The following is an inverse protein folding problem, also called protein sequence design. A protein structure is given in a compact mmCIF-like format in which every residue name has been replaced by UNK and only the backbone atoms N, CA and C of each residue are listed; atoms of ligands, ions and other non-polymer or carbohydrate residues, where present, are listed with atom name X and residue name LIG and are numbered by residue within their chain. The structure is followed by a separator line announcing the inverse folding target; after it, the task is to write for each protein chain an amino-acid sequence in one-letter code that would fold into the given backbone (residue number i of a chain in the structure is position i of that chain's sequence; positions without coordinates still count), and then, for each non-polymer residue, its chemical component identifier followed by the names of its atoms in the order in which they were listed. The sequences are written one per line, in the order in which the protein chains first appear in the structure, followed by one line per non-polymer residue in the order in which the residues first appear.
data_IF_089911117304
#
_entry.id   IF_089911117304
#
_cell.length_a   1.000
_cell.length_b   1.000
_cell.length_c   1.000
_cell.angle_alpha   90.00
_cell.angle_beta   90.00
_cell.angle_gamma   90.00
#
_symmetry.space_group_name_H-M   'P 1'
#
loop_
_entity.id
_entity.type
_entity.pdbx_description
1 polymer ?
#
# COMPACT_ATOMS: atom_id res chain seq x y z
N UNK A 1 -19.74 3.53 12.45
CA UNK A 1 -20.66 4.83 12.08
C UNK A 1 -19.37 6.25 12.96
N UNK A 2 -19.42 7.49 12.38
CA UNK A 2 -18.81 8.48 13.30
C UNK A 2 -19.49 9.54 13.50
N UNK A 3 -19.14 10.13 15.06
CA UNK A 3 -19.76 10.80 15.47
C UNK A 3 -19.05 12.18 16.64
N UNK A 4 -20.04 13.04 16.64
CA UNK A 4 -18.92 14.22 17.87
C UNK A 4 -19.30 13.59 19.43
N UNK A 5 -18.28 13.52 20.17
CA UNK A 5 -18.91 13.24 21.40
C UNK A 5 -18.67 14.24 22.40
N UNK A 6 -18.96 14.65 23.45
CA UNK A 6 -18.28 15.43 24.81
C UNK A 6 -18.59 14.69 25.96
N UNK A 7 -17.75 15.23 26.91
CA UNK A 7 -17.66 14.50 28.08
C UNK A 7 -17.01 15.81 29.18
N UNK A 8 -17.92 15.28 30.54
CA UNK A 8 -16.90 16.48 31.84
C UNK A 8 -15.42 15.87 32.27
N UNK A 9 -15.11 14.89 31.67
CA UNK A 9 -13.75 13.80 32.09
C UNK A 9 -13.03 13.51 30.71
N UNK A 10 -11.49 13.73 31.04
CA UNK A 10 -11.03 13.73 29.88
C UNK A 10 -11.36 12.00 28.84
N UNK A 11 -11.05 12.00 27.76
CA UNK A 11 -11.64 11.15 27.05
C UNK A 11 -10.59 10.34 26.49
N UNK A 12 -10.50 8.45 26.48
CA UNK A 12 -9.44 8.06 25.86
C UNK A 12 -9.38 7.86 24.60
N UNK A 13 -8.37 7.84 23.92
CA UNK A 13 -7.96 7.30 22.63
C UNK A 13 -8.64 6.06 22.21
N UNK A 14 -8.57 4.97 23.11
CA UNK A 14 -9.34 3.67 22.48
C UNK A 14 -10.03 3.48 24.29
N UNK A 15 -11.25 3.20 24.04
CA UNK A 15 -12.22 2.53 25.28
C UNK A 15 -12.41 0.98 24.98
N UNK A 16 -12.21 -0.09 25.33
CA UNK A 16 -12.22 -1.40 24.59
C UNK A 16 -13.28 -2.25 25.97
N UNK A 17 -14.23 -2.77 25.76
CA UNK A 17 -15.15 -3.55 26.37
C UNK A 17 -15.41 -5.14 26.23
N UNK A 18 -14.59 -5.96 26.14
CA UNK A 18 -15.92 -7.27 25.93
C UNK A 18 -17.16 -7.72 26.67
N UNK A 19 -17.70 -7.93 25.87
CA UNK A 19 -19.44 -8.63 25.36
C UNK A 19 -19.47 -9.93 25.83
N UNK A 20 -18.60 -10.84 26.09
CA UNK A 20 -18.57 -12.40 26.34
C UNK A 20 -19.15 -13.04 25.43
N UNK A 21 -19.82 -12.43 24.46
CA UNK A 21 -20.39 -13.55 22.99
C UNK A 21 -18.88 -13.73 21.87
N UNK A 22 -17.88 -12.95 22.67
CA UNK A 22 -16.69 -13.54 21.57
C UNK A 22 -16.37 -11.88 20.73
N UNK A 23 -17.24 -10.69 21.20
CA UNK A 23 -16.56 -9.68 20.24
C UNK A 23 -16.80 -8.48 21.55
N UNK A 24 -16.18 -7.56 21.16
CA UNK A 24 -16.08 -6.25 21.72
C UNK A 24 -16.70 -4.69 21.14
N UNK A 25 -17.13 -4.04 22.45
CA UNK A 25 -17.38 -2.72 22.23
C UNK A 25 -16.25 -1.98 21.72
N UNK A 26 -15.72 -1.47 20.29
CA UNK A 26 -14.49 -0.41 20.61
C UNK A 26 -14.94 0.73 20.07
N UNK A 27 -14.57 1.40 21.26
CA UNK A 27 -14.73 3.30 20.53
C UNK A 27 -13.29 3.83 20.36
N UNK A 28 -13.38 4.65 19.26
CA UNK A 28 -11.64 5.29 18.71
C UNK A 28 -11.90 6.42 18.68
N UNK A 29 -11.45 7.40 19.34
CA UNK A 29 -11.63 8.85 19.46
C UNK A 29 -10.25 9.20 19.00
N UNK A 30 -10.38 10.77 17.84
CA UNK A 30 -9.77 11.26 17.78
C UNK A 30 -9.93 12.77 17.75
N UNK A 31 -9.19 13.50 17.56
CA UNK A 31 -9.43 15.02 18.01
C UNK A 31 -9.80 15.48 18.93
N UNK A 32 -9.18 14.44 20.28
CA UNK A 32 -9.61 14.91 21.64
C UNK A 32 -8.68 16.30 21.94
N UNK A 33 -10.07 17.07 22.28
CA UNK A 33 -9.75 18.70 22.96
C UNK A 33 -10.31 19.38 23.78
N UNK A 34 -10.27 19.97 25.15
CA UNK A 34 -10.75 20.49 25.58
C UNK A 34 -11.37 21.70 25.15
N UNK A 35 -12.65 22.39 25.54
CA UNK A 35 -13.08 23.34 25.46
C UNK A 35 -14.19 24.09 26.50
N UNK A 36 -13.14 25.29 26.05
CA UNK A 36 -14.02 25.65 27.42
C UNK A 36 -14.54 27.06 27.41
N UNK A 37 -15.95 27.14 27.97
CA UNK A 37 -16.96 27.97 27.78
C UNK A 37 -16.80 28.90 28.82
N UNK A 38 -17.04 29.95 28.28
CA UNK A 38 -17.57 31.60 29.23
C UNK A 38 -18.11 31.48 30.58
N UNK A 39 -18.40 31.95 30.99
CA UNK A 39 -19.26 32.25 32.36
C UNK A 39 -20.37 33.07 31.39
N UNK A 40 -21.99 33.09 31.17
CA UNK A 40 -23.08 33.75 31.06
C UNK A 40 -24.00 34.25 32.12
N UNK A 41 -25.11 35.06 31.78
CA UNK A 41 -25.71 35.51 32.88
C UNK A 41 -26.26 34.16 34.02
N UNK A 42 -26.37 33.22 32.29
CA UNK A 42 -27.43 31.98 32.75
C UNK A 42 -26.42 30.67 33.32
N UNK A 43 -24.93 30.37 33.25
CA UNK A 43 -24.73 29.51 33.55
C UNK A 43 -22.84 29.75 33.86
N UNK A 44 -22.45 29.49 34.86
CA UNK A 44 -20.78 29.45 35.30
C UNK A 44 -20.16 28.99 34.25
N UNK A 45 -18.79 29.44 34.09
CA UNK A 45 -17.65 29.19 32.91
C UNK A 45 -17.53 27.15 33.50
N UNK A 46 -17.65 26.64 32.36
CA UNK A 46 -17.67 25.12 32.52
C UNK A 46 -16.51 24.61 31.13
N UNK A 47 -15.92 23.45 31.01
CA UNK A 47 -15.13 23.02 30.42
C UNK A 47 -15.89 21.38 30.14
N UNK A 48 -15.70 21.01 28.94
CA UNK A 48 -15.58 19.88 28.42
C UNK A 48 -14.62 19.42 27.46
N UNK A 49 -14.41 18.13 27.44
CA UNK A 49 -13.62 17.26 26.38
C UNK A 49 -14.88 16.86 25.56
N UNK A 50 -14.13 17.38 23.95
CA UNK A 50 -14.70 16.48 22.74
C UNK A 50 -13.99 16.09 22.27
N UNK A 51 -14.00 14.96 21.15
CA UNK A 51 -13.96 14.30 20.58
C UNK A 51 -14.53 13.87 19.30
N UNK A 52 -14.21 12.97 17.53
CA UNK A 52 -14.51 12.57 16.71
C UNK A 52 -14.43 11.30 17.01
N UNK A 53 -15.66 10.38 17.42
CA UNK A 53 -15.76 8.81 17.63
C UNK A 53 -16.19 8.36 17.03
N UNK A 54 -15.41 7.11 16.79
CA UNK A 54 -15.75 5.87 16.00
C UNK A 54 -16.22 4.57 16.63
N UNK A 55 -17.54 3.96 17.14
CA UNK A 55 -17.93 3.07 17.44
C UNK A 55 -17.92 2.11 16.93
N UNK A 56 -17.80 0.89 16.92
CA UNK A 56 -17.70 -0.79 16.48
C UNK A 56 -17.78 -1.80 17.40
N UNK A 57 -18.63 -2.59 16.90
CA UNK A 57 -18.43 -3.93 17.79
C UNK A 57 -17.78 -5.14 17.00
N UNK A 58 -16.42 -5.34 17.21
CA UNK A 58 -15.60 -6.22 16.19
C UNK A 58 -15.58 -7.61 17.10
N UNK A 59 -14.87 -8.86 16.67
CA UNK A 59 -14.40 -10.24 17.50
C UNK A 59 -12.85 -9.48 17.54
N UNK A 60 -12.50 -8.67 18.03
CA UNK A 60 -10.98 -8.19 18.22
C UNK A 60 -10.35 -8.62 19.48
N UNK A 61 -9.75 -9.10 20.04
CA UNK A 61 -9.10 -8.69 21.39
C UNK A 61 -8.72 -7.03 21.52
N UNK A 62 -8.07 -6.85 23.03
CA UNK A 62 -7.90 -5.78 23.25
C UNK A 62 -6.54 -4.97 22.42
N UNK A 63 -5.29 -5.61 22.35
CA UNK A 63 -3.88 -5.59 21.45
C UNK A 63 -4.19 -5.05 19.82
N UNK A 64 -5.53 -6.11 19.15
CA UNK A 64 -5.54 -6.06 17.96
C UNK A 64 -6.49 -4.62 17.95
N UNK A 65 -7.19 -4.21 18.63
CA UNK A 65 -7.90 -3.31 18.63
C UNK A 65 -7.29 -2.19 18.92
N UNK A 66 -5.89 -2.03 19.66
CA UNK A 66 -4.94 -0.94 20.14
C UNK A 66 -4.44 -0.96 18.46
N UNK A 67 -3.72 -1.82 17.92
CA UNK A 67 -3.07 -1.61 16.45
C UNK A 67 -3.89 -1.83 15.46
N UNK A 68 -4.91 -1.75 15.49
CA UNK A 68 -5.36 -1.11 14.67
C UNK A 68 -6.67 -0.30 14.55
N UNK A 69 -6.52 0.70 15.63
CA UNK A 69 -7.20 1.72 16.10
C UNK A 69 -7.12 2.70 15.08
N UNK A 70 -6.55 2.92 14.30
CA UNK A 70 -6.32 4.34 13.30
C UNK A 70 -6.86 3.12 12.00
N UNK A 71 -6.27 2.61 11.49
CA UNK A 71 -7.17 1.87 10.23
C UNK A 71 -8.88 1.81 10.52
N UNK A 72 -9.42 1.17 11.50
CA UNK A 72 -10.44 0.69 12.00
C UNK A 72 -11.18 2.26 12.03
N UNK A 73 -10.56 3.29 12.51
CA UNK A 73 -11.09 5.08 12.34
C UNK A 73 -11.49 5.31 10.74
N UNK A 74 -10.21 5.43 9.96
CA UNK A 74 -10.13 5.60 8.88
C UNK A 74 -11.14 4.96 7.94
N UNK A 75 -11.57 3.49 8.33
CA UNK A 75 -12.25 2.84 7.69
C UNK A 75 -13.67 3.08 8.17
N UNK A 76 -13.82 4.03 8.85
CA UNK A 76 -15.27 4.21 9.53
C UNK A 76 -15.55 5.84 8.80
N UNK A 77 -14.29 6.55 8.86
CA UNK A 77 -14.36 7.99 8.21
C UNK A 77 -14.61 7.75 6.76
N UNK A 78 -13.85 6.98 6.22
CA UNK A 78 -14.49 6.95 4.66
C UNK A 78 -15.41 6.23 4.31
N UNK A 79 -16.25 5.36 4.89
CA UNK A 79 -17.49 4.69 4.89
C UNK A 79 -18.66 5.88 5.34
N UNK A 80 -18.34 6.21 6.35
CA UNK A 80 -19.19 7.49 6.30
C UNK A 80 -19.73 8.79 5.09
N UNK A 81 -18.55 8.31 4.40
CA UNK A 81 -18.44 9.31 3.11
C UNK A 81 -20.04 9.34 1.93
N UNK A 82 -20.49 10.35 1.15
CA UNK A 82 -21.21 10.10 0.49
C UNK A 82 -20.55 9.11 -0.84
N UNK A 83 -21.49 8.54 -0.98
CA UNK A 83 -20.79 7.25 -2.18
C UNK A 83 -20.35 8.31 -3.26
N UNK A 84 -20.73 8.82 -3.84
CA UNK A 84 -20.37 10.06 -4.95
C UNK A 84 -18.58 9.94 -4.29
N UNK A 85 -18.58 10.87 -3.36
CA UNK A 85 -17.10 11.27 -3.02
C UNK A 85 -16.37 9.73 -2.77
N UNK A 86 -16.65 8.86 -2.42
CA UNK A 86 -15.95 7.46 -2.31
C UNK A 86 -15.36 6.91 -4.63
N UNK A 87 -16.43 7.40 -4.69
CA UNK A 87 -16.21 6.86 -6.13
C UNK A 87 -15.22 7.83 -6.91
N UNK A 88 -15.53 9.28 -6.26
CA UNK A 88 -14.66 10.63 -7.25
C UNK A 88 -13.09 10.52 -6.59
N UNK A 89 -13.43 9.89 -5.27
CA UNK A 89 -11.64 9.63 -4.62
C UNK A 89 -11.15 8.31 -5.29
N UNK A 90 -11.56 7.39 -5.07
CA UNK A 90 -11.25 5.92 -6.34
C UNK A 90 -10.55 6.03 -7.37
N UNK A 91 -11.74 6.94 -8.34
CA UNK A 91 -11.21 7.60 -9.72
C UNK A 91 -9.55 8.31 -9.96
N UNK A 92 -9.65 9.24 -8.67
CA UNK A 92 -8.59 9.85 -8.90
C UNK A 92 -7.49 9.22 -8.20
N UNK A 93 -7.17 8.04 -7.38
CA UNK A 93 -6.29 7.13 -6.79
C UNK A 93 -5.72 6.48 -8.11
N UNK A 94 -6.86 5.52 -8.57
CA UNK A 94 -6.83 4.78 -9.99
C UNK A 94 -5.96 5.31 -11.11
N UNK A 95 -6.01 6.61 -11.37
CA UNK A 95 -5.54 7.38 -12.32
C UNK A 95 -3.91 7.71 -11.77
N UNK A 96 -4.04 8.26 -10.57
CA UNK A 96 -2.39 8.65 -10.23
C UNK A 96 -2.24 7.09 -9.69
N UNK A 97 -2.69 6.21 -9.66
CA UNK A 97 -1.67 4.89 -9.72
C UNK A 97 -1.09 4.73 -10.84
N UNK A 98 -1.67 4.57 -11.67
CA UNK A 98 -1.84 4.29 -13.20
C UNK A 98 -0.56 5.15 -13.46
N UNK A 99 -0.48 6.97 -13.17
CA UNK A 99 0.51 7.13 -13.70
C UNK A 99 1.89 6.69 -12.79
N UNK A 100 1.87 6.59 -11.96
CA UNK A 100 2.96 6.21 -11.07
C UNK A 100 4.04 4.49 -11.46
N UNK A 101 2.71 3.94 -11.87
CA UNK A 101 3.08 2.94 -12.79
C UNK A 101 3.60 2.54 -14.36
N UNK A 102 3.26 4.14 -15.20
CA UNK A 102 3.96 4.30 -16.28
C UNK A 102 5.25 5.00 -15.91
N UNK A 103 5.34 5.64 -15.15
CA UNK A 103 7.05 6.38 -14.77
C UNK A 103 7.59 5.48 -14.31
N UNK A 104 7.25 4.29 -13.35
CA UNK A 104 8.16 2.92 -13.24
C UNK A 104 8.94 2.38 -14.39
N UNK A 105 7.27 2.29 -15.30
CA UNK A 105 8.04 2.13 -16.69
C UNK A 105 8.73 2.39 -17.54
N UNK A 106 8.61 3.89 -17.68
CA UNK A 106 9.55 4.73 -18.47
C UNK A 106 10.90 4.62 -17.95
N UNK A 107 11.26 4.75 -16.75
CA UNK A 107 12.46 4.83 -16.08
C UNK A 107 13.37 3.72 -16.46
N UNK A 108 12.72 2.20 -16.59
CA UNK A 108 13.39 1.54 -16.52
C UNK A 108 13.70 1.03 -18.07
N UNK A 109 13.27 1.99 -18.83
CA UNK A 109 13.25 1.58 -20.97
C UNK A 109 14.28 2.70 -21.04
N UNK A 110 15.47 3.00 -20.23
CA UNK A 110 16.42 4.52 -20.29
C UNK A 110 17.66 4.02 -20.42
N UNK A 111 18.06 2.33 -20.43
CA UNK A 111 19.02 1.51 -20.11
C UNK A 111 19.29 0.43 -20.99
N UNK A 112 19.23 0.20 -21.90
CA UNK A 112 20.68 -0.38 -22.97
C UNK A 112 20.62 -0.47 -24.52
N UNK A 113 21.05 1.00 -24.89
CA UNK A 113 21.11 0.93 -26.40
C UNK A 113 22.89 1.30 -26.41
N UNK A 114 23.64 0.97 -25.91
CA UNK A 114 25.04 1.55 -26.64
C UNK A 114 25.65 0.49 -27.78
N UNK A 115 24.78 0.34 -28.75
CA UNK A 115 25.32 0.11 -30.03
C UNK A 115 26.10 0.55 -30.62
N UNK A 116 27.44 0.98 -30.12
CA UNK A 116 28.93 1.17 -30.57
C UNK A 116 29.20 -0.33 -31.05
N UNK A 117 28.96 -0.70 -31.99
CA UNK A 117 29.94 -1.14 -33.14
C UNK A 117 30.28 -0.69 -33.70
N UNK A 118 31.76 -0.28 -33.08
CA UNK A 118 32.87 0.33 -34.01
C UNK A 118 33.55 -0.23 -35.08
N UNK A 119 33.37 0.17 -36.43
CA UNK A 119 34.12 0.24 -37.71
C UNK A 119 35.65 0.18 -37.44
N UNK A 120 35.95 -0.96 -37.58
CA UNK A 120 37.29 -0.40 -37.63
C UNK A 120 38.11 -1.61 -38.52
N UNK A 121 37.61 -1.05 -39.58
CA UNK A 121 38.29 -2.28 -40.75
C UNK A 121 39.98 -2.08 -40.45
N UNK A 122 40.68 -3.58 -39.71
CA UNK A 122 42.45 -3.66 -40.26
C UNK A 122 42.79 -3.94 -41.61
N UNK A 123 43.61 -2.85 -41.99
CA UNK A 123 44.49 -2.86 -43.15
C UNK A 123 45.22 -4.26 -43.21
N UNK A 124 45.36 -4.85 -44.85
CA UNK A 124 46.09 -6.13 -45.16
C UNK A 124 47.47 -5.95 -44.26
N UNK A 125 47.90 -7.05 -43.70
CA UNK A 125 49.19 -7.41 -44.16
C UNK A 125 49.32 -8.96 -44.12
N UNK A 126 49.70 -9.95 -45.05
CA UNK A 126 50.27 -10.94 -45.54
C UNK A 126 51.15 -11.55 -44.11
N UNK A 127 50.51 -12.74 -43.49
CA UNK A 127 51.30 -14.27 -43.12
C UNK A 127 51.06 -15.14 -43.48
N UNK A 128 51.83 -16.05 -44.64
CA UNK A 128 51.10 -17.03 -44.96
C UNK A 128 52.02 -18.22 -43.63
N UNK A 129 50.83 -19.36 -43.48
CA UNK A 129 51.42 -20.54 -43.53
C UNK A 129 49.91 -21.94 -43.74
N UNK A 130 50.06 -22.07 -44.90
CA UNK A 130 49.82 -23.39 -44.97
C UNK A 130 50.33 -24.37 -43.89
N UNK A 131 49.35 -25.23 -43.30
CA UNK A 131 49.44 -26.60 -43.12
C UNK A 131 48.03 -27.53 -42.60
N UNK A 132 47.62 -27.55 -44.25
CA UNK A 132 46.35 -28.95 -44.12
C UNK A 132 47.11 -30.29 -43.47
N UNK A 133 46.35 -30.57 -42.51
CA UNK A 133 47.05 -31.82 -42.02
C UNK A 133 45.43 -32.60 -41.09
N UNK A 134 44.71 -33.14 -42.67
CA UNK A 134 43.77 -34.39 -42.34
C UNK A 134 43.63 -34.76 -40.71
N UNK A 135 42.04 -35.14 -41.57
CA UNK A 135 41.23 -36.31 -40.49
C UNK A 135 40.44 -36.14 -39.63
N UNK A 136 39.01 -36.24 -39.88
CA UNK A 136 37.67 -37.06 -40.64
C UNK A 136 36.40 -37.08 -40.95
N UNK A 137 36.06 -37.17 -41.78
CA UNK A 137 34.52 -37.28 -41.89
C UNK A 137 33.96 -39.15 -40.81
N UNK A 138 33.00 -38.67 -40.72
CA UNK A 138 31.63 -39.79 -39.94
C UNK A 138 30.54 -38.91 -38.66
N UNK A 139 29.72 -38.41 -39.65
CA UNK A 139 28.33 -39.03 -39.88
C UNK A 139 26.93 -38.89 -38.52
N UNK A 140 26.37 -38.30 -38.92
CA UNK A 140 25.36 -38.09 -37.61
C UNK A 140 24.70 -39.08 -37.66
N UNK A 141 24.04 -39.36 -36.32
CA UNK A 141 22.84 -40.17 -35.94
C UNK A 141 21.93 -39.36 -35.05
N UNK A 142 20.73 -39.44 -35.35
CA UNK A 142 19.79 -39.00 -34.82
C UNK A 142 18.58 -39.94 -34.44
N UNK A 143 17.85 -39.38 -33.58
CA UNK A 143 16.83 -40.42 -32.79
C UNK A 143 17.01 -41.53 -31.66
N UNK A 144 16.51 -41.21 -30.53
CA UNK A 144 14.99 -41.84 -30.37
C UNK A 144 14.53 -41.34 -29.04
N UNK A 145 13.62 -40.41 -28.60
CA UNK A 145 12.65 -41.03 -27.17
C UNK A 145 11.75 -41.69 -26.88
N UNK A 146 12.28 -42.38 -25.53
CA UNK A 146 11.62 -43.36 -25.13
C UNK A 146 11.04 -43.21 -23.85
N UNK A 147 9.71 -42.74 -24.01
CA UNK A 147 8.78 -42.57 -22.94
C UNK A 147 7.91 -43.85 -22.37
N UNK A 148 7.13 -43.55 -21.41
CA UNK A 148 6.35 -45.26 -20.85
C UNK A 148 7.18 -45.90 -20.33
N UNK A 149 6.71 -46.64 -19.23
CA UNK A 149 5.38 -46.01 -18.07
C UNK A 149 5.37 -46.77 -16.86
#
# INVERSE_FOLDING_TARGET
MIQKVSSSEQLQELDYHARGDGTADIRIRKNIKQVNHEATDQMPAWSEWTAVESYQVLPLQEQEAIEQADMLFEGDVTSSQPVLDRITALEQSSLDNAQLLADLIADDSDGDSTDDSADSTPSDTAAANDKTTTGGADSADTTESGKEE
#
